data_IF_665756800662
#
_entry.id   IF_665756800662
#
_cell.length_a   1.000
_cell.length_b   1.000
_cell.length_c   1.000
_cell.angle_alpha   90.00
_cell.angle_beta   90.00
_cell.angle_gamma   90.00
#
_symmetry.space_group_name_H-M   'P 1'
#
loop_
_entity.id
_entity.type
_entity.pdbx_description
1 polymer ?
#
# COMPACT_ATOMS: atom_id res chain seq x y z
N UNK A 1 40.91 24.91 -16.33
CA UNK A 1 42.21 25.29 -16.11
C UNK A 1 42.92 24.12 -15.31
N UNK A 2 43.83 24.56 -15.64
CA UNK A 2 45.04 23.12 -14.86
C UNK A 2 44.38 23.37 -13.42
N UNK A 3 45.21 21.22 -13.02
CA UNK A 3 45.60 20.96 -11.73
C UNK A 3 45.35 21.22 -10.48
N UNK A 4 45.27 20.19 -9.55
CA UNK A 4 46.00 19.48 -9.16
C UNK A 4 46.89 19.61 -7.66
N UNK A 5 46.48 18.59 -6.95
CA UNK A 5 47.85 18.28 -5.35
C UNK A 5 47.20 18.95 -4.30
N UNK A 6 47.24 17.65 -3.52
CA UNK A 6 48.15 17.57 -1.83
C UNK A 6 48.31 18.50 -0.83
N UNK A 7 47.59 18.04 0.38
CA UNK A 7 48.60 17.61 1.64
C UNK A 7 48.47 18.37 2.62
N UNK A 8 48.39 17.64 3.51
CA UNK A 8 49.05 17.47 5.33
C UNK A 8 49.01 18.45 6.40
N UNK A 9 48.82 18.07 7.58
CA UNK A 9 49.03 18.24 9.27
C UNK A 9 48.15 19.06 9.62
N UNK A 10 47.47 19.01 10.84
CA UNK A 10 48.57 18.46 12.21
C UNK A 10 47.26 18.02 13.39
N UNK A 11 47.02 17.29 14.57
CA UNK A 11 48.79 17.38 15.54
C UNK A 11 48.45 16.14 16.45
N UNK A 12 48.62 16.13 17.50
CA UNK A 12 48.66 15.01 18.84
C UNK A 12 48.65 15.24 20.06
N UNK A 13 48.11 14.49 21.09
CA UNK A 13 48.82 14.69 22.38
C UNK A 13 48.62 13.01 23.05
N UNK A 14 49.54 12.81 23.74
CA UNK A 14 49.48 12.05 24.70
C UNK A 14 49.44 11.78 26.61
N UNK A 15 49.32 10.92 26.77
CA UNK A 15 49.69 10.72 28.50
C UNK A 15 49.63 9.40 28.63
N UNK A 16 50.27 9.06 29.30
CA UNK A 16 50.78 7.26 29.90
C UNK A 16 51.45 7.47 31.13
N UNK A 17 51.80 6.06 31.81
CA UNK A 17 52.61 5.45 33.13
C UNK A 17 52.96 4.37 33.15
N UNK A 18 53.88 4.03 33.47
CA UNK A 18 55.34 2.37 33.39
C UNK A 18 55.25 2.48 34.88
N UNK A 19 55.81 1.27 35.25
CA UNK A 19 56.82 0.96 36.27
C UNK A 19 56.60 -0.61 36.87
N UNK A 20 57.81 -1.33 37.07
CA UNK A 20 58.58 -1.91 36.70
C UNK A 20 58.75 -3.14 37.03
N UNK A 21 59.45 -4.17 36.62
CA UNK A 21 60.12 -5.61 37.08
C UNK A 21 61.98 -5.62 37.57
N UNK A 22 62.14 -6.17 38.21
CA UNK A 22 63.57 -6.43 38.73
C UNK A 22 63.74 -8.17 38.92
N UNK A 23 65.03 -8.53 38.87
CA UNK A 23 65.54 -9.84 38.65
C UNK A 23 66.76 -10.10 39.38
N UNK A 24 66.75 -10.71 40.57
CA UNK A 24 68.06 -11.28 41.00
C UNK A 24 68.20 -12.18 41.51
N UNK A 25 69.27 -13.42 41.34
CA UNK A 25 69.70 -14.70 41.65
C UNK A 25 70.63 -14.94 43.08
N UNK A 26 70.25 -16.37 43.64
CA UNK A 26 71.02 -16.79 44.43
C UNK A 26 70.80 -17.87 44.78
N UNK A 27 71.44 -19.16 44.29
CA UNK A 27 71.50 -20.70 45.31
C UNK A 27 71.62 -20.87 46.19
N UNK A 28 71.34 -22.02 46.97
CA UNK A 28 72.00 -22.96 47.89
C UNK A 28 71.17 -24.29 48.21
N UNK A 29 71.53 -25.15 48.02
CA UNK A 29 71.10 -26.69 48.69
C UNK A 29 69.73 -27.01 49.14
N UNK A 30 69.44 -28.10 48.32
CA UNK A 30 68.16 -29.10 49.56
C UNK A 30 68.52 -30.29 50.15
N UNK A 31 67.88 -30.09 51.01
CA UNK A 31 68.05 -31.45 51.73
C UNK A 31 66.59 -32.37 51.45
N UNK A 32 66.76 -33.55 50.62
CA UNK A 32 65.99 -34.80 50.53
C UNK A 32 65.14 -35.07 50.71
N UNK A 33 64.06 -34.30 51.22
CA UNK A 33 62.50 -34.41 51.61
C UNK A 33 62.17 -34.44 50.51
N UNK A 34 62.51 -33.80 49.21
CA UNK A 34 61.71 -33.77 47.54
C UNK A 34 61.47 -34.71 47.10
N UNK A 35 62.58 -36.05 47.03
CA UNK A 35 62.04 -36.83 46.52
C UNK A 35 61.18 -38.11 46.66
N UNK A 36 60.47 -38.06 47.78
CA UNK A 36 58.98 -38.56 48.06
C UNK A 36 57.56 -37.83 47.48
N UNK A 37 57.73 -36.76 47.24
CA UNK A 37 56.53 -35.98 46.63
C UNK A 37 56.13 -36.01 45.12
N UNK A 38 57.39 -36.08 43.83
CA UNK A 38 57.39 -36.29 42.95
C UNK A 38 56.99 -37.45 42.05
N UNK A 39 57.28 -38.43 42.57
CA UNK A 39 56.46 -39.86 42.12
C UNK A 39 55.37 -39.67 42.60
N UNK A 40 54.40 -39.30 43.50
CA UNK A 40 53.16 -39.68 43.28
C UNK A 40 52.51 -38.66 42.76
N UNK A 41 52.62 -37.47 42.30
CA UNK A 41 52.23 -36.35 41.67
C UNK A 41 52.41 -37.44 39.98
N UNK A 42 52.79 -38.06 39.75
CA UNK A 42 53.09 -38.59 38.22
C UNK A 42 52.23 -39.72 37.90
N UNK A 43 51.71 -40.43 39.16
CA UNK A 43 50.89 -41.55 39.08
C UNK A 43 49.91 -40.92 38.66
N UNK A 44 49.21 -40.35 39.15
CA UNK A 44 47.90 -38.93 39.10
C UNK A 44 48.25 -38.31 37.75
N UNK A 45 49.21 -37.99 36.89
CA UNK A 45 49.26 -37.36 35.71
C UNK A 45 48.88 -38.48 34.87
N UNK A 46 48.93 -39.35 34.68
CA UNK A 46 48.90 -40.71 33.66
C UNK A 46 47.53 -41.26 34.12
N UNK A 47 46.69 -41.52 35.01
CA UNK A 47 45.59 -42.10 35.06
C UNK A 47 44.50 -40.82 34.44
N UNK A 48 44.69 -39.42 34.70
CA UNK A 48 43.95 -37.99 33.98
C UNK A 48 44.27 -38.03 32.62
N UNK A 49 44.78 -38.40 31.99
CA UNK A 49 45.36 -38.77 30.43
C UNK A 49 44.71 -38.98 29.58
N UNK A 50 43.96 -40.40 30.08
CA UNK A 50 43.43 -41.06 29.10
C UNK A 50 41.82 -41.25 29.52
N UNK A 51 41.48 -40.36 30.38
CA UNK A 51 40.11 -40.08 30.66
C UNK A 51 39.56 -38.86 29.50
N UNK A 52 40.58 -37.79 29.63
CA UNK A 52 40.53 -36.79 28.63
C UNK A 52 40.46 -36.92 27.39
N UNK A 53 41.07 -37.89 27.10
CA UNK A 53 41.07 -38.41 25.44
C UNK A 53 39.76 -39.19 24.97
N UNK A 54 39.58 -39.58 25.23
CA UNK A 54 37.94 -40.37 25.11
C UNK A 54 37.21 -39.41 25.19
N UNK A 55 36.71 -38.36 26.42
CA UNK A 55 35.51 -37.67 26.65
C UNK A 55 35.98 -36.51 25.54
N UNK A 56 36.91 -35.97 25.27
CA UNK A 56 37.26 -35.04 24.20
C UNK A 56 37.05 -35.49 23.05
N UNK A 57 37.41 -36.79 22.65
CA UNK A 57 37.08 -37.06 21.37
C UNK A 57 35.48 -37.35 21.01
N UNK A 58 34.56 -37.59 22.09
CA UNK A 58 33.61 -37.82 21.82
C UNK A 58 32.84 -36.30 22.16
N UNK A 59 33.10 -35.39 22.98
CA UNK A 59 32.49 -34.23 23.18
C UNK A 59 32.65 -33.34 21.48
N UNK A 60 34.35 -33.41 21.25
CA UNK A 60 34.18 -33.33 19.69
C UNK A 60 33.67 -33.66 18.71
N UNK A 61 33.27 -34.81 18.32
CA UNK A 61 31.92 -35.96 17.29
C UNK A 61 30.75 -34.67 17.55
N UNK A 62 30.32 -34.88 19.15
CA UNK A 62 28.94 -34.46 19.23
C UNK A 62 28.68 -33.02 19.02
N UNK A 63 29.69 -32.22 19.15
CA UNK A 63 29.45 -30.96 19.00
C UNK A 63 29.67 -30.99 17.65
N UNK A 64 30.61 -31.26 16.42
CA UNK A 64 30.29 -31.66 15.12
C UNK A 64 29.09 -31.61 14.51
N UNK A 65 28.59 -33.03 15.38
CA UNK A 65 27.19 -33.13 14.82
C UNK A 65 26.17 -31.75 14.99
N UNK A 66 25.99 -31.66 16.88
CA UNK A 66 25.45 -30.07 16.96
C UNK A 66 25.62 -28.87 16.04
N UNK A 67 26.76 -28.68 15.52
CA UNK A 67 27.17 -27.44 14.73
C UNK A 67 26.71 -27.68 13.31
N UNK A 68 26.74 -28.72 12.74
CA UNK A 68 25.96 -29.34 11.73
C UNK A 68 24.44 -29.30 11.67
N UNK A 69 24.01 -29.56 12.65
CA UNK A 69 22.66 -29.20 12.89
C UNK A 69 21.69 -27.74 12.98
N UNK A 70 22.53 -27.15 13.87
CA UNK A 70 22.69 -25.14 14.34
C UNK A 70 23.28 -24.61 13.12
N UNK A 71 23.63 -24.65 11.91
CA UNK A 71 24.41 -24.42 10.76
C UNK A 71 23.33 -24.72 9.50
N UNK A 72 22.45 -25.45 9.87
CA UNK A 72 21.44 -25.47 8.53
C UNK A 72 20.62 -24.07 8.52
N UNK A 73 21.25 -23.37 7.55
CA UNK A 73 20.12 -22.19 7.24
C UNK A 73 19.53 -22.48 6.60
N UNK A 74 17.93 -22.64 7.16
CA UNK A 74 17.03 -22.96 6.34
C UNK A 74 16.43 -21.78 5.71
N UNK A 75 16.98 -21.88 4.86
CA UNK A 75 16.52 -21.59 3.56
C UNK A 75 15.15 -21.77 3.13
N UNK A 76 14.45 -21.25 3.62
CA UNK A 76 13.11 -21.13 3.41
C UNK A 76 12.50 -21.32 1.78
N UNK A 77 11.96 -22.84 1.86
CA UNK A 77 11.97 -23.36 0.59
C UNK A 77 11.04 -22.51 -0.65
N UNK A 78 11.48 -22.41 -1.78
CA UNK A 78 10.67 -21.20 -2.47
C UNK A 78 9.19 -21.77 -2.66
N UNK A 79 8.07 -21.17 -2.17
CA UNK A 79 6.80 -21.87 -2.76
C UNK A 79 6.42 -21.63 -4.33
N UNK A 80 6.38 -22.23 -5.26
CA UNK A 80 5.82 -21.51 -6.54
C UNK A 80 3.45 -21.36 -6.46
N UNK A 81 3.93 -20.10 -6.82
CA UNK A 81 2.82 -19.71 -6.93
C UNK A 81 1.93 -19.68 -8.48
N UNK A 82 1.35 -20.33 -8.83
CA UNK A 82 0.59 -20.55 -10.07
C UNK A 82 -0.04 -20.03 -10.45
N UNK A 83 0.11 -18.85 -11.78
CA UNK A 83 -0.89 -17.48 -11.71
C UNK A 83 -1.05 -17.01 -13.53
N UNK A 84 -2.13 -17.21 -13.92
CA UNK A 84 -1.97 -17.13 -15.03
C UNK A 84 -2.75 -15.48 -14.95
N UNK A 85 -2.52 -15.08 -15.80
CA UNK A 85 -2.92 -13.37 -16.21
C UNK A 85 -3.13 -12.93 -17.74
N UNK A 86 -3.81 -11.77 -18.09
CA UNK A 86 -4.39 -11.47 -19.52
C UNK A 86 -3.86 -10.56 -19.82
N UNK A 87 -3.00 -10.22 -21.35
CA UNK A 87 -2.53 -8.95 -21.98
C UNK A 87 -3.32 -7.77 -21.31
N UNK A 88 -3.48 -6.81 -20.56
CA UNK A 88 -3.79 -5.78 -20.22
C UNK A 88 -2.54 -4.49 -20.12
N UNK A 89 -1.77 -3.88 -21.02
CA UNK A 89 -0.77 -3.49 -20.88
C UNK A 89 -1.16 -1.79 -20.56
N UNK A 90 -0.56 -1.17 -19.67
CA UNK A 90 0.46 -1.25 -18.86
C UNK A 90 0.57 -1.76 -17.52
N UNK A 91 -0.56 -2.56 -17.26
CA UNK A 91 -0.83 -3.85 -16.24
C UNK A 91 0.30 -4.90 -16.32
N UNK A 92 -0.33 -5.80 -16.99
CA UNK A 92 0.37 -6.79 -17.13
C UNK A 92 0.48 -7.34 -18.37
N UNK A 93 1.88 -7.07 -19.40
CA UNK A 93 1.98 -7.69 -20.56
C UNK A 93 3.69 -8.29 -20.74
N UNK A 94 3.19 -9.08 -21.93
CA UNK A 94 4.84 -9.64 -22.08
C UNK A 94 5.78 -9.02 -22.76
N UNK A 95 6.91 -8.80 -22.10
CA UNK A 95 7.99 -7.80 -23.26
C UNK A 95 8.99 -8.61 -22.86
N UNK A 96 10.31 -8.64 -23.72
CA UNK A 96 11.27 -9.40 -24.18
C UNK A 96 11.45 -10.89 -23.46
N UNK A 97 10.69 -11.74 -23.66
CA UNK A 97 10.55 -12.74 -22.69
C UNK A 97 9.87 -12.80 -21.45
N UNK A 98 9.88 -11.92 -20.80
CA UNK A 98 9.53 -11.68 -19.63
C UNK A 98 8.15 -11.23 -19.48
N UNK A 99 7.12 -11.32 -17.79
CA UNK A 99 6.14 -10.28 -17.79
C UNK A 99 6.31 -9.41 -16.92
N UNK A 100 5.57 -8.18 -17.30
CA UNK A 100 6.24 -6.71 -16.76
C UNK A 100 4.70 -6.38 -16.72
N UNK A 101 4.63 -5.09 -15.80
CA UNK A 101 3.71 -4.36 -15.51
C UNK A 101 3.29 -3.56 -14.32
N UNK A 102 2.54 -3.00 -14.04
CA UNK A 102 2.54 -1.96 -12.78
C UNK A 102 1.42 -2.92 -11.74
N UNK A 103 1.09 -4.20 -12.49
CA UNK A 103 0.06 -5.11 -11.58
C UNK A 103 1.07 -6.49 -11.02
N UNK A 104 2.23 -6.44 -11.69
CA UNK A 104 3.05 -7.71 -11.49
C UNK A 104 4.44 -7.58 -10.65
N UNK A 105 4.47 -5.84 -10.82
CA UNK A 105 5.54 -5.49 -9.81
C UNK A 105 4.46 -4.86 -8.57
N UNK A 106 4.10 -4.85 -8.01
CA UNK A 106 2.97 -4.67 -6.70
C UNK A 106 3.26 -6.18 -6.03
N UNK A 107 2.40 -6.78 -7.70
CA UNK A 107 2.66 -8.27 -6.42
C UNK A 107 4.00 -8.35 -6.11
N UNK A 108 5.16 -8.96 -7.21
CA UNK A 108 6.40 -8.96 -6.96
C UNK A 108 6.87 -8.19 -5.52
N UNK A 109 6.59 -6.95 -5.01
CA UNK A 109 6.93 -5.99 -4.15
C UNK A 109 6.27 -6.89 -3.20
N UNK A 110 5.25 -6.76 -2.70
CA UNK A 110 4.45 -7.49 -1.58
C UNK A 110 4.66 -8.91 -1.25
N UNK A 111 5.49 -9.71 -2.51
CA UNK A 111 5.87 -10.68 -2.14
C UNK A 111 7.13 -11.45 -1.96
N UNK A 112 8.03 -10.29 -1.64
CA UNK A 112 9.47 -9.84 -2.12
C UNK A 112 10.11 -10.41 -0.78
N UNK A 113 9.31 -10.37 0.57
CA UNK A 113 9.86 -10.84 1.60
C UNK A 113 9.08 -12.13 2.71
N UNK A 114 8.51 -12.84 1.37
CA UNK A 114 8.01 -14.40 1.79
C UNK A 114 8.62 -15.41 0.96
N UNK A 115 8.51 -16.56 0.82
CA UNK A 115 8.40 -17.78 0.29
C UNK A 115 8.19 -17.84 -1.25
N UNK A 116 6.89 -17.40 -1.19
CA UNK A 116 6.16 -17.25 -2.77
C UNK A 116 6.87 -16.52 -3.94
N UNK A 117 6.92 -17.39 -4.65
CA UNK A 117 7.27 -17.21 -5.83
C UNK A 117 6.39 -17.11 -7.55
N UNK A 118 5.84 -16.01 -7.89
CA UNK A 118 4.56 -16.05 -8.81
C UNK A 118 5.49 -16.30 -10.12
N UNK A 119 4.42 -17.71 -10.55
CA UNK A 119 4.89 -18.29 -12.09
C UNK A 119 4.04 -17.86 -12.87
N UNK A 120 3.75 -16.88 -13.22
CA UNK A 120 2.45 -15.92 -13.92
C UNK A 120 2.89 -16.71 -15.72
N UNK A 121 2.27 -17.05 -16.44
CA UNK A 121 1.89 -17.45 -17.75
C UNK A 121 0.48 -16.34 -18.26
N UNK A 122 0.99 -15.67 -19.52
CA UNK A 122 0.00 -15.04 -20.08
C UNK A 122 -0.95 -15.75 -21.27
N UNK A 123 -2.13 -16.08 -20.55
CA UNK A 123 -3.46 -16.58 -21.66
C UNK A 123 -4.53 -15.35 -21.93
N UNK A 124 -5.16 -16.32 -22.69
CA UNK A 124 -6.46 -15.49 -23.01
C UNK A 124 -8.04 -15.51 -21.81
N UNK A 125 -8.34 -14.28 -21.33
CA UNK A 125 -9.21 -14.21 -20.22
C UNK A 125 -10.54 -15.29 -19.97
N UNK A 126 -10.83 -15.87 -20.72
CA UNK A 126 -11.46 -16.82 -20.72
C UNK A 126 -10.80 -18.23 -20.64
N UNK A 127 -10.23 -18.47 -20.44
CA UNK A 127 -9.08 -19.72 -20.36
C UNK A 127 -8.70 -19.43 -18.96
N UNK A 128 -8.39 -18.15 -18.53
CA UNK A 128 -7.69 -17.99 -17.37
C UNK A 128 -8.84 -18.19 -16.19
N UNK A 129 -10.11 -17.56 -16.10
CA UNK A 129 -11.35 -17.54 -15.76
C UNK A 129 -11.72 -18.70 -15.62
N UNK A 130 -11.67 -20.04 -16.69
CA UNK A 130 -11.93 -21.15 -16.85
C UNK A 130 -11.10 -22.38 -15.89
N UNK A 131 -9.97 -21.90 -16.15
CA UNK A 131 -8.47 -22.92 -15.57
C UNK A 131 -8.65 -22.42 -13.79
N UNK A 132 -8.96 -21.12 -13.21
CA UNK A 132 -9.31 -20.71 -12.12
C UNK A 132 -10.66 -21.48 -11.40
N UNK A 133 -11.42 -21.68 -12.13
CA UNK A 133 -12.88 -22.17 -12.04
C UNK A 133 -12.83 -23.99 -11.39
N UNK A 134 -11.89 -24.06 -12.75
CA UNK A 134 -11.47 -25.62 -12.27
C UNK A 134 -10.34 -26.24 -11.41
N UNK A 135 -9.82 -25.06 -10.62
CA UNK A 135 -8.70 -25.47 -9.49
C UNK A 135 -7.19 -26.12 -9.91
N UNK A 136 -7.27 -25.33 -11.72
CA UNK A 136 -6.08 -25.76 -12.07
C UNK A 136 -4.46 -25.08 -11.80
N UNK A 137 -4.84 -23.60 -11.41
CA UNK A 137 -3.82 -22.79 -11.45
C UNK A 137 -4.46 -21.99 -9.34
N UNK A 138 -3.35 -21.72 -9.38
CA UNK A 138 -3.77 -20.73 -8.02
C UNK A 138 -4.46 -19.43 -8.10
N UNK A 139 -4.18 -18.92 -9.05
CA UNK A 139 -4.83 -17.45 -8.84
C UNK A 139 -4.91 -16.87 -10.39
N UNK A 140 -5.45 -15.83 -10.80
CA UNK A 140 -5.59 -15.23 -11.72
C UNK A 140 -5.50 -13.75 -11.28
N UNK A 141 -4.11 -13.35 -12.01
CA UNK A 141 -3.78 -11.78 -11.69
C UNK A 141 -4.47 -10.90 -12.88
N UNK A 142 -4.65 -9.79 -12.26
CA UNK A 142 -4.59 -8.22 -13.19
C UNK A 142 -6.09 -8.33 -13.31
N UNK A 143 -7.73 -8.72 -13.53
CA UNK A 143 -8.64 -8.58 -13.37
C UNK A 143 -9.53 -7.78 -12.72
N UNK A 144 -10.61 -7.17 -13.43
CA UNK A 144 -11.72 -6.70 -12.15
C UNK A 144 -12.33 -7.42 -11.92
N UNK A 145 -12.94 -6.95 -10.45
CA UNK A 145 -14.01 -8.26 -9.75
C UNK A 145 -14.87 -8.58 -10.58
N UNK A 146 -15.50 -9.85 -10.62
CA UNK A 146 -16.28 -10.58 -11.11
C UNK A 146 -17.15 -11.42 -10.37
N UNK A 147 -18.50 -10.90 -10.67
CA UNK A 147 -19.50 -11.90 -9.40
C UNK A 147 -19.52 -13.73 -9.95
N UNK A 148 -18.79 -13.80 -11.14
CA UNK A 148 -18.85 -15.28 -11.50
C UNK A 148 -17.26 -15.80 -10.59
N UNK A 149 -16.52 -15.24 -10.91
CA UNK A 149 -15.15 -15.49 -10.02
C UNK A 149 -15.38 -15.82 -8.50
N UNK A 150 -16.21 -14.95 -8.02
CA UNK A 150 -16.39 -14.55 -6.53
C UNK A 150 -16.92 -16.02 -6.30
N UNK A 151 -17.69 -16.70 -6.81
CA UNK A 151 -17.99 -18.33 -6.18
C UNK A 151 -17.32 -19.30 -6.71
N UNK A 152 -15.90 -19.22 -6.88
CA UNK A 152 -15.05 -20.24 -7.18
C UNK A 152 -13.35 -19.23 -6.44
N UNK A 153 -13.19 -18.17 -5.65
CA UNK A 153 -12.02 -17.60 -5.73
C UNK A 153 -12.47 -16.05 -5.29
N UNK A 154 -11.20 -15.94 -3.82
CA UNK A 154 -11.67 -14.61 -3.29
C UNK A 154 -10.44 -13.61 -4.07
N UNK A 155 -10.53 -11.87 -4.46
CA UNK A 155 -9.87 -11.28 -4.57
C UNK A 155 -9.39 -10.68 -3.70
N UNK A 156 -7.99 -10.50 -4.03
CA UNK A 156 -7.09 -9.68 -2.92
C UNK A 156 -7.80 -8.10 -3.00
N UNK A 157 -6.61 -7.26 -2.36
CA UNK A 157 -6.94 -5.64 -2.43
C UNK A 157 -6.27 -5.31 -3.87
N UNK A 158 -6.68 -4.03 -4.28
CA UNK A 158 -5.82 -3.74 -5.97
C UNK A 158 -4.85 -3.82 -5.94
N UNK A 159 -4.30 -4.05 -6.79
CA UNK A 159 -2.76 -4.61 -7.66
C UNK A 159 -2.30 -3.03 -8.62
N UNK A 160 -3.51 -2.56 -8.95
CA UNK A 160 -3.57 -1.60 -10.38
C UNK A 160 -5.10 -1.08 -10.12
N UNK A 161 -5.14 -0.24 -10.98
CA UNK A 161 -6.65 0.80 -10.89
C UNK A 161 -6.95 1.05 -12.48
N UNK A 162 -7.50 0.63 -12.99
CA UNK A 162 -8.15 1.28 -14.97
C UNK A 162 -8.40 2.35 -14.48
N UNK A 163 -8.22 3.94 -15.63
CA UNK A 163 -9.77 4.45 -15.27
C UNK A 163 -10.38 4.47 -16.54
N UNK A 164 -11.34 4.22 -16.83
CA UNK A 164 -12.44 3.65 -17.83
C UNK A 164 -13.37 5.13 -18.30
N UNK A 165 -12.83 5.43 -19.33
CA UNK A 165 -13.83 6.59 -20.18
C UNK A 165 -14.66 6.27 -21.07
N UNK A 166 -15.52 6.75 -21.17
CA UNK A 166 -16.01 6.63 -22.55
C UNK A 166 -15.47 7.60 -23.50
N UNK A 167 -15.30 8.03 -24.79
CA UNK A 167 -14.74 8.52 -26.12
C UNK A 167 -15.76 8.99 -26.64
N UNK A 168 -16.32 9.60 -26.78
CA UNK A 168 -17.60 10.01 -28.27
C UNK A 168 -17.46 10.96 -29.03
N UNK A 169 -17.82 11.25 -29.83
CA UNK A 169 -17.85 12.73 -30.59
C UNK A 169 -18.27 13.97 -30.09
N UNK A 170 -19.67 13.43 -29.24
CA UNK A 170 -20.11 14.46 -28.16
C UNK A 170 -20.11 13.81 -26.71
N UNK A 171 -20.53 14.67 -25.97
CA UNK A 171 -20.95 14.43 -24.49
C UNK A 171 -22.41 13.57 -24.03
N UNK A 172 -22.47 12.56 -23.86
CA UNK A 172 -23.59 11.84 -23.38
C UNK A 172 -24.21 11.50 -22.17
N UNK A 173 -25.47 11.47 -21.83
CA UNK A 173 -26.03 11.77 -20.48
C UNK A 173 -26.21 9.77 -20.38
N UNK A 174 -25.98 8.98 -20.92
CA UNK A 174 -26.06 7.56 -20.13
C UNK A 174 -25.38 6.56 -21.75
N UNK A 175 -24.77 5.49 -21.25
CA UNK A 175 -24.29 4.57 -22.14
C UNK A 175 -25.23 3.82 -22.72
N UNK A 176 -26.66 4.29 -21.89
CA UNK A 176 -27.72 3.13 -22.46
C UNK A 176 -28.16 3.48 -24.15
N UNK A 177 -27.89 2.34 -24.87
CA UNK A 177 -28.82 2.66 -26.53
C UNK A 177 -27.43 2.88 -27.00
N UNK A 178 -26.25 3.22 -26.83
CA UNK A 178 -25.28 3.54 -28.00
C UNK A 178 -24.65 2.18 -28.41
N UNK A 179 -24.14 2.25 -29.52
CA UNK A 179 -23.57 1.57 -30.31
C UNK A 179 -22.22 1.29 -29.95
N UNK A 180 -21.36 0.32 -28.87
CA UNK A 180 -19.89 0.54 -27.91
C UNK A 180 -19.03 -0.02 -28.72
N UNK A 181 -17.88 0.68 -28.71
CA UNK A 181 -16.83 -0.30 -29.01
C UNK A 181 -16.18 -0.76 -28.13
N UNK A 182 -15.40 -2.33 -27.96
CA UNK A 182 -14.16 -2.44 -26.82
C UNK A 182 -13.49 -3.19 -27.25
N UNK A 183 -12.19 -3.54 -26.72
CA UNK A 183 -11.18 -4.41 -27.09
C UNK A 183 -11.58 -5.83 -26.74
N UNK A 184 -11.08 -6.50 -28.06
CA UNK A 184 -11.86 -8.60 -27.30
C UNK A 184 -11.61 -8.46 -26.61
N UNK A 185 -11.69 -9.01 -25.63
CA UNK A 185 -11.50 -9.93 -24.22
C UNK A 185 -10.61 -8.55 -22.96
N UNK A 186 -11.15 -7.46 -22.82
CA UNK A 186 -10.65 -6.41 -21.85
C UNK A 186 -11.87 -6.65 -20.96
N UNK A 187 -11.49 -5.73 -19.80
CA UNK A 187 -11.60 -5.74 -18.59
C UNK A 187 -13.18 -5.16 -18.43
N UNK A 188 -13.12 -3.49 -19.70
CA UNK A 188 -14.31 -2.81 -20.08
C UNK A 188 -15.33 -4.19 -21.17
N UNK A 189 -14.57 -4.56 -22.28
CA UNK A 189 -15.86 -5.37 -22.81
C UNK A 189 -16.91 -6.22 -21.98
N UNK A 190 -15.91 -6.92 -21.59
CA UNK A 190 -16.48 -8.22 -20.11
C UNK A 190 -17.58 -7.52 -19.52
N UNK A 191 -16.92 -6.42 -18.83
CA UNK A 191 -18.35 -5.18 -18.12
C UNK A 191 -19.41 -4.91 -18.19
N UNK A 192 -19.12 -4.39 -19.61
CA UNK A 192 -20.40 -4.14 -20.61
C UNK A 192 -20.92 -5.22 -21.51
N UNK A 193 -20.45 -6.39 -21.37
CA UNK A 193 -21.63 -7.63 -21.97
C UNK A 193 -22.17 -7.81 -20.55
N UNK A 194 -21.54 -7.84 -19.62
CA UNK A 194 -21.93 -8.25 -18.25
C UNK A 194 -23.42 -7.45 -18.10
N UNK A 195 -23.26 -6.21 -18.02
CA UNK A 195 -24.05 -5.00 -17.90
C UNK A 195 -25.73 -5.07 -18.98
N UNK A 196 -25.11 -5.91 -19.64
CA UNK A 196 -26.09 -5.75 -21.28
C UNK A 196 -26.47 -4.03 -21.82
N UNK A 197 -25.08 -3.75 -21.91
CA UNK A 197 -24.64 -2.58 -23.48
C UNK A 197 -24.61 -3.13 -24.13
N UNK A 198 -24.59 -2.45 -25.99
CA UNK A 198 -24.53 -3.01 -26.92
C UNK A 198 -23.43 -2.59 -26.96
N UNK A 199 -22.40 -3.71 -27.41
CA UNK A 199 -20.71 -3.85 -27.61
C UNK A 199 -21.46 -4.26 -29.14
N UNK A 200 -21.47 -3.70 -29.91
CA UNK A 200 -21.50 -3.92 -31.41
C UNK A 200 -20.40 -4.37 -31.89
N UNK A 201 -19.48 -3.53 -31.93
CA UNK A 201 -18.32 -4.13 -32.26
C UNK A 201 -17.12 -4.72 -31.21
N UNK A 202 -16.39 -5.68 -31.03
CA UNK A 202 -15.41 -5.86 -30.45
C UNK A 202 -13.88 -6.35 -31.62
N UNK A 203 -13.09 -5.69 -31.16
CA UNK A 203 -11.81 -5.52 -32.17
C UNK A 203 -10.67 -5.50 -31.57
N UNK A 204 -9.44 -5.93 -32.49
CA UNK A 204 -8.11 -6.53 -31.43
C UNK A 204 -7.45 -5.44 -31.18
N UNK A 205 -7.34 -4.22 -31.31
CA UNK A 205 -6.39 -2.64 -31.29
C UNK A 205 -7.10 -1.45 -30.85
N UNK A 206 -6.59 -0.53 -30.53
CA UNK A 206 -7.49 0.75 -30.17
C UNK A 206 -7.40 1.43 -31.35
N UNK A 207 -6.34 1.61 -32.65
CA UNK A 207 -6.64 1.77 -34.21
C UNK A 207 -7.87 1.49 -34.97
N UNK A 208 -7.92 0.11 -34.60
CA UNK A 208 -9.68 -0.58 -34.64
C UNK A 208 -10.66 0.05 -34.61
N UNK A 209 -11.06 0.43 -33.30
CA UNK A 209 -11.52 1.10 -32.43
C UNK A 209 -11.99 2.85 -33.24
N UNK A 210 -10.64 3.18 -33.14
CA UNK A 210 -10.50 4.60 -33.41
C UNK A 210 -11.37 5.01 -35.07
N UNK A 211 -11.07 3.47 -35.86
CA UNK A 211 -11.10 3.58 -37.34
C UNK A 211 -12.45 3.40 -37.54
N UNK A 212 -13.57 2.95 -36.30
CA UNK A 212 -14.84 2.68 -36.47
C UNK A 212 -15.74 3.69 -36.15
N UNK A 213 -15.36 4.35 -34.95
CA UNK A 213 -15.96 5.79 -34.56
C UNK A 213 -15.82 6.91 -35.70
N UNK A 214 -14.72 7.21 -36.41
CA UNK A 214 -14.38 7.88 -37.50
C UNK A 214 -15.52 7.15 -38.74
N UNK A 215 -16.07 6.46 -39.08
CA UNK A 215 -16.43 5.62 -39.81
C UNK A 215 -18.48 5.84 -39.27
N UNK A 216 -18.12 6.54 -37.94
CA UNK A 216 -19.96 6.08 -37.96
C UNK A 216 -20.34 4.42 -37.49
N UNK A 217 -19.57 3.73 -37.33
CA UNK A 217 -19.88 2.13 -37.12
C UNK A 217 -20.29 1.77 -35.44
N UNK A 218 -19.81 2.74 -34.47
CA UNK A 218 -20.19 2.91 -33.14
C UNK A 218 -20.60 4.21 -32.97
N UNK A 219 -21.39 4.37 -31.57
CA UNK A 219 -21.70 5.71 -31.54
C UNK A 219 -20.17 5.96 -30.14
N UNK A 220 -19.72 5.17 -29.38
CA UNK A 220 -18.81 5.69 -28.58
C UNK A 220 -17.44 4.21 -28.41
N UNK A 221 -16.58 4.66 -27.75
CA UNK A 221 -15.47 3.40 -27.12
C UNK A 221 -15.08 3.31 -26.02
N UNK A 222 -14.97 2.56 -25.23
CA UNK A 222 -14.77 2.45 -23.71
C UNK A 222 -13.42 1.85 -23.46
N UNK A 223 -12.74 2.35 -22.86
CA UNK A 223 -11.11 1.99 -23.09
C UNK A 223 -10.82 2.51 -21.31
N UNK A 224 -9.09 2.12 -20.95
CA UNK A 224 -8.52 2.78 -19.89
C UNK A 224 -8.03 3.91 -20.37
N UNK A 225 -7.81 4.68 -19.72
CA UNK A 225 -7.14 6.36 -19.99
C UNK A 225 -5.55 6.11 -20.63
N UNK A 226 -4.88 5.25 -19.92
CA UNK A 226 -3.58 4.74 -20.40
C UNK A 226 -3.41 4.39 -22.27
N UNK A 227 -4.60 3.37 -21.69
CA UNK A 227 -4.17 3.00 -23.67
C UNK A 227 -4.85 3.66 -24.74
N UNK A 228 -5.62 5.04 -24.54
CA UNK A 228 -5.76 6.08 -25.21
C UNK A 228 -4.70 6.74 -25.85
N UNK A 229 -3.71 7.46 -24.39
CA UNK A 229 -2.87 8.11 -24.04
C UNK A 229 -1.62 7.47 -24.66
N UNK A 230 -1.19 6.26 -24.57
CA UNK A 230 -0.32 5.68 -25.22
C UNK A 230 -0.42 5.73 -26.62
N UNK A 231 -1.74 5.67 -27.20
CA UNK A 231 -2.36 5.52 -29.07
C UNK A 231 -1.81 6.92 -29.07
N UNK A 232 -1.92 8.44 -28.58
CA UNK A 232 -2.26 9.54 -29.01
C UNK A 232 -0.16 10.02 -29.13
N UNK A 233 -0.05 9.85 -28.19
CA UNK A 233 1.39 9.50 -28.37
C UNK A 233 2.44 9.33 -29.22
N UNK A 234 2.15 8.08 -29.74
CA UNK A 234 2.45 6.92 -31.28
C UNK A 234 1.85 7.44 -32.27
N UNK A 235 0.82 8.48 -32.06
CA UNK A 235 -0.01 9.17 -33.40
C UNK A 235 0.67 10.58 -34.19
N UNK A 236 1.77 10.97 -33.28
CA UNK A 236 1.97 12.53 -34.15
C UNK A 236 2.86 12.11 -35.56
N UNK A 237 2.86 10.76 -36.18
CA UNK A 237 3.44 10.84 -37.70
C UNK A 237 2.06 10.84 -38.76
N UNK A 238 1.22 10.21 -38.26
CA UNK A 238 -0.05 10.01 -39.50
C UNK A 238 -1.26 9.83 -39.79
N UNK A 239 -2.36 10.12 -38.81
CA UNK A 239 -3.26 10.57 -38.68
C UNK A 239 -4.15 11.53 -37.32
N UNK A 240 -4.43 12.63 -37.83
CA UNK A 240 -5.46 13.47 -36.71
C UNK A 240 -6.02 12.50 -35.58
N UNK A 241 -6.03 12.22 -34.42
CA UNK A 241 -6.82 11.81 -33.18
C UNK A 241 -8.28 12.23 -33.86
N UNK A 242 -9.34 11.86 -33.58
CA UNK A 242 -10.57 12.57 -33.81
C UNK A 242 -10.54 13.45 -32.88
N UNK A 243 -11.96 14.29 -32.59
CA UNK A 243 -11.99 15.47 -31.63
C UNK A 243 -12.67 14.86 -30.49
N UNK A 244 -12.54 13.51 -30.06
CA UNK A 244 -13.63 12.78 -29.09
C UNK A 244 -13.72 13.63 -27.71
N UNK A 245 -15.10 13.99 -27.97
CA UNK A 245 -14.96 14.08 -25.70
C UNK A 245 -14.53 12.93 -25.00
N UNK A 246 -14.25 13.26 -23.46
CA UNK A 246 -13.99 11.90 -23.18
C UNK A 246 -14.71 12.13 -21.15
N UNK A 247 -15.81 11.02 -21.32
CA UNK A 247 -16.09 10.79 -19.72
C UNK A 247 -15.62 10.06 -19.13
N UNK A 248 -15.55 10.08 -17.71
CA UNK A 248 -15.05 9.32 -17.12
C UNK A 248 -16.40 8.31 -16.60
N UNK A 249 -16.47 6.97 -16.54
CA UNK A 249 -17.37 5.89 -16.26
C UNK A 249 -16.81 5.43 -14.90
N UNK A 250 -15.54 5.40 -14.62
CA UNK A 250 -15.25 4.54 -13.25
C UNK A 250 -14.02 4.28 -13.08
N UNK A 251 -13.54 3.86 -11.82
CA UNK A 251 -12.29 2.91 -11.65
C UNK A 251 -12.89 1.49 -11.82
N UNK A 252 -11.55 0.43 -12.05
CA UNK A 252 -11.49 -0.72 -12.22
C UNK A 252 -10.30 -1.43 -11.25
N UNK A 253 -10.51 -1.91 -10.23
CA UNK A 253 -9.90 -2.29 -9.45
C UNK A 253 -9.23 -3.49 -10.00
N UNK A 254 -7.92 -3.55 -10.32
CA UNK A 254 -6.97 -4.95 -10.77
C UNK A 254 -6.39 -5.75 -9.55
N UNK A 255 -7.07 -7.02 -9.53
CA UNK A 255 -6.60 -7.87 -8.14
C UNK A 255 -6.27 -8.77 -9.11
N UNK A 256 -5.64 -10.17 -7.76
CA UNK A 256 -5.33 -11.16 -7.38
C UNK A 256 -6.47 -11.94 -6.92
N UNK A 257 -7.19 -12.89 -7.95
CA UNK A 257 -8.49 -13.68 -7.83
C UNK A 257 -7.05 -15.04 -7.08
N UNK A 258 -7.61 -15.19 -6.03
CA UNK A 258 -7.25 -16.70 -5.71
C UNK A 258 -8.40 -18.20 -5.44
N UNK A 259 -7.95 -19.05 -6.05
CA UNK A 259 -9.07 -19.69 -5.73
C UNK A 259 -9.33 -20.53 -4.74
N UNK A 260 -10.35 -21.12 -4.50
CA UNK A 260 -11.17 -21.28 -2.82
C UNK A 260 -10.22 -22.45 -2.80
N UNK A 261 -9.97 -23.03 -3.59
CA UNK A 261 -8.56 -24.59 -3.02
C UNK A 261 -7.23 -23.65 -2.38
N UNK A 262 -7.04 -23.10 -2.66
CA UNK A 262 -5.78 -22.42 -2.23
C UNK A 262 -5.54 -21.63 -1.25
N UNK A 263 -6.74 -20.69 -0.98
CA UNK A 263 -6.80 -20.25 0.13
C UNK A 263 -7.23 -20.51 1.30
N UNK A 264 -8.18 -22.17 1.40
CA UNK A 264 -8.82 -22.95 2.30
C UNK A 264 -7.42 -23.46 2.78
N UNK A 265 -6.61 -23.91 2.08
CA UNK A 265 -5.06 -24.42 2.22
C UNK A 265 -3.91 -23.11 2.99
N UNK A 266 -4.20 -22.15 2.72
CA UNK A 266 -3.39 -21.21 3.02
C UNK A 266 -4.22 -19.80 3.33
N UNK A 267 -5.12 -19.92 5.19
CA UNK A 267 -5.97 -18.80 5.02
C UNK A 267 -5.24 -17.52 5.48
N UNK A 268 -4.31 -17.36 5.39
CA UNK A 268 -3.22 -16.29 5.98
C UNK A 268 -3.20 -15.63 4.64
N UNK A 269 -2.84 -16.27 4.02
CA UNK A 269 -1.66 -16.10 2.50
C UNK A 269 -2.15 -14.21 2.06
N UNK A 270 -3.87 -14.35 1.81
CA UNK A 270 -4.56 -13.60 1.63
C UNK A 270 -4.46 -12.16 2.55
N UNK A 271 -4.50 -11.89 3.50
CA UNK A 271 -4.37 -10.92 4.37
C UNK A 271 -3.38 -10.51 4.61
N UNK A 272 -1.83 -11.36 4.68
CA UNK A 272 -0.42 -10.81 4.77
C UNK A 272 -0.10 -10.12 3.63
N UNK A 273 -0.88 -10.73 2.40
CA UNK A 273 -0.87 -9.85 0.77
C UNK A 273 -0.99 -8.77 1.04
N UNK A 274 -2.73 -8.46 1.10
CA UNK A 274 -3.41 -7.57 1.41
C UNK A 274 -2.55 -6.33 2.64
N UNK A 275 -2.01 -6.84 3.19
CA UNK A 275 -1.47 -5.84 4.01
C UNK A 275 0.06 -5.10 4.02
N UNK A 276 0.50 -5.09 2.87
CA UNK A 276 1.67 -5.18 2.18
C UNK A 276 1.47 -4.52 0.71
N UNK A 277 0.33 -4.62 0.30
CA UNK A 277 -0.55 -3.82 -1.03
C UNK A 277 -0.03 -2.30 -0.93
N UNK A 278 -0.58 -1.77 -0.23
CA UNK A 278 -0.68 -0.17 0.18
C UNK A 278 0.82 0.23 0.26
N UNK A 279 1.84 -0.38 0.64
CA UNK A 279 3.15 0.14 0.32
C UNK A 279 3.97 -0.31 -1.01
N UNK A 280 3.25 -1.16 -1.97
CA UNK A 280 3.79 -1.52 -3.33
C UNK A 280 2.58 -0.98 -4.72
N UNK A 281 1.55 -0.40 -4.02
CA UNK A 281 0.74 0.28 -5.05
C UNK A 281 0.44 1.66 -5.15
N UNK A 282 1.12 2.43 -4.24
CA UNK A 282 1.14 3.95 -3.85
C UNK A 282 1.50 4.97 -4.60
N UNK A 283 2.32 4.27 -5.74
CA UNK A 283 2.79 5.03 -6.86
C UNK A 283 1.89 5.08 -8.23
N UNK A 284 0.60 4.26 -8.37
CA UNK A 284 -0.16 4.16 -9.59
C UNK A 284 -1.56 4.84 -9.18
N UNK A 285 -1.92 5.26 -8.07
CA UNK A 285 -3.19 5.87 -8.21
C UNK A 285 -3.02 7.00 -7.36
N UNK A 286 -3.14 8.10 -8.99
CA UNK A 286 -2.87 9.32 -8.83
C UNK A 286 -4.13 9.82 -9.38
N UNK A 287 -4.41 11.06 -9.55
CA UNK A 287 -5.17 11.82 -10.00
C UNK A 287 -4.33 12.84 -11.56
N UNK A 288 -4.42 12.48 -12.33
CA UNK A 288 -4.08 13.76 -13.25
C UNK A 288 -4.86 15.32 -12.90
N UNK A 289 -3.80 16.16 -13.91
CA UNK A 289 -4.08 17.44 -13.07
C UNK A 289 -5.75 17.99 -13.58
N UNK A 290 -6.27 16.96 -14.23
CA UNK A 290 -7.60 17.79 -14.16
C UNK A 290 -8.50 16.63 -13.47
N UNK A 291 -8.64 15.99 -13.15
CA UNK A 291 -9.20 15.08 -12.32
C UNK A 291 -8.99 16.15 -10.60
N UNK A 292 -7.67 16.52 -10.26
CA UNK A 292 -7.44 16.71 -9.33
C UNK A 292 -7.92 18.42 -9.23
N UNK A 293 -7.47 18.88 -9.92
CA UNK A 293 -8.58 20.24 -10.32
C UNK A 293 -9.83 19.97 -9.80
N UNK A 294 -10.71 19.55 -10.62
CA UNK A 294 -12.40 18.93 -10.38
C UNK A 294 -12.32 18.68 -8.85
N UNK A 295 -11.98 17.93 -8.38
CA UNK A 295 -11.80 17.33 -6.83
C UNK A 295 -11.72 18.53 -5.59
N UNK A 296 -10.63 19.23 -6.46
CA UNK A 296 -9.68 20.38 -5.63
C UNK A 296 -11.34 21.14 -5.62
N UNK A 297 -11.92 22.03 -6.82
CA UNK A 297 -13.42 22.84 -6.79
C UNK A 297 -14.32 22.11 -5.96
N UNK A 298 -14.66 20.84 -5.83
CA UNK A 298 -15.50 20.15 -4.98
C UNK A 298 -15.34 20.66 -3.55
N UNK A 299 -14.31 20.09 -3.18
CA UNK A 299 -13.58 19.91 -1.87
C UNK A 299 -13.95 21.37 -1.30
N UNK A 300 -13.29 22.26 -2.31
CA UNK A 300 -13.86 23.90 -1.90
C UNK A 300 -15.08 24.18 -2.02
N UNK A 301 -16.14 24.21 -2.38
CA UNK A 301 -17.57 24.29 -1.79
C UNK A 301 -18.02 23.30 -0.63
N UNK A 302 -17.57 22.22 -0.69
CA UNK A 302 -17.63 21.18 0.58
C UNK A 302 -17.19 22.12 1.62
N UNK A 303 -16.17 22.66 1.96
CA UNK A 303 -15.29 23.35 2.83
C UNK A 303 -16.23 24.26 3.00
N UNK A 304 -16.45 25.07 2.08
CA UNK A 304 -17.50 26.16 2.57
C UNK A 304 -18.98 26.10 2.92
N UNK A 305 -19.07 25.24 2.27
CA UNK A 305 -20.78 24.91 2.96
C UNK A 305 -20.84 24.04 4.35
N UNK A 306 -19.83 23.60 5.01
CA UNK A 306 -19.43 22.88 6.05
C UNK A 306 -19.54 23.67 7.21
N UNK A 307 -18.73 24.91 6.86
CA UNK A 307 -18.32 26.05 7.64
C UNK A 307 -19.42 27.16 8.22
N UNK A 308 -20.61 27.11 7.24
CA UNK A 308 -21.78 27.49 7.22
C UNK A 308 -22.74 26.64 8.30
N UNK A 309 -22.45 25.57 8.74
CA UNK A 309 -23.57 24.67 9.05
C UNK A 309 -22.82 24.08 10.45
N UNK A 310 -21.54 23.87 10.66
CA UNK A 310 -21.38 23.39 11.93
C UNK A 310 -20.03 24.47 11.91
N UNK A 311 -19.99 24.76 13.61
CA UNK A 311 -19.15 25.91 13.68
C UNK A 311 -17.57 25.02 14.45
N UNK A 312 -16.69 24.81 13.34
CA UNK A 312 -15.83 23.54 13.55
C UNK A 312 -14.38 24.34 14.79
N UNK A 313 -14.58 26.15 14.32
CA UNK A 313 -13.84 26.87 15.51
C UNK A 313 -14.20 26.23 17.00
N UNK A 314 -15.36 26.42 17.63
CA UNK A 314 -15.88 26.86 19.03
C UNK A 314 -15.94 25.75 19.09
N UNK A 315 -16.35 24.06 18.15
CA UNK A 315 -15.47 22.90 18.43
C UNK A 315 -13.86 22.59 18.93
N UNK A 316 -13.34 23.11 17.84
CA UNK A 316 -11.86 23.10 18.68
C UNK A 316 -11.40 23.76 19.62
N UNK A 317 -12.03 25.19 19.75
CA UNK A 317 -11.79 25.96 21.04
C UNK A 317 -12.15 25.16 22.53
N UNK A 318 -13.69 24.49 22.10
CA UNK A 318 -14.17 23.47 23.33
C UNK A 318 -13.34 22.55 24.09
N UNK A 319 -13.14 21.61 23.19
CA UNK A 319 -12.13 20.81 22.98
C UNK A 319 -10.62 20.41 22.78
N UNK A 320 -10.06 22.46 23.19
CA UNK A 320 -8.50 22.06 24.04
C UNK A 320 -8.85 21.68 25.28
N UNK A 321 -8.72 19.96 25.46
CA UNK A 321 -8.25 19.20 26.74
C UNK A 321 -6.88 19.70 26.25
N UNK A 322 -6.20 20.06 27.41
CA UNK A 322 -4.85 20.24 27.93
C UNK A 322 -4.11 18.76 27.82
N UNK A 323 -4.67 18.00 26.92
CA UNK A 323 -3.64 16.79 27.14
C UNK A 323 -2.22 17.12 26.38
N UNK A 324 -0.81 16.60 27.32
CA UNK A 324 0.49 16.45 26.39
C UNK A 324 0.35 15.24 25.13
N UNK A 325 1.06 15.26 24.28
CA UNK A 325 1.28 14.70 23.38
C UNK A 325 1.92 13.59 24.04
N UNK A 326 2.53 12.79 24.91
CA UNK A 326 1.95 11.55 25.92
C UNK A 326 1.01 11.12 26.36
N UNK A 327 -0.08 12.28 26.60
CA UNK A 327 -1.42 11.63 27.08
C UNK A 327 -1.95 11.21 26.08
N UNK A 328 -2.23 11.74 24.96
CA UNK A 328 -2.54 11.43 23.64
C UNK A 328 -2.33 10.30 22.96
N UNK A 329 -0.90 9.90 22.83
CA UNK A 329 -0.30 8.35 22.87
C UNK A 329 -0.59 7.30 23.04
N UNK A 330 -0.54 8.00 24.39
CA UNK A 330 -1.90 6.81 25.62
C UNK A 330 -3.01 6.62 25.58
N UNK A 331 -4.19 7.44 24.71
CA UNK A 331 -5.12 7.13 24.54
C UNK A 331 -5.20 6.66 23.44
N UNK A 332 -4.44 6.89 22.37
CA UNK A 332 -4.34 6.12 20.99
C UNK A 332 -3.90 4.81 20.95
N UNK A 333 -2.66 4.69 21.85
CA UNK A 333 -2.82 3.20 22.07
C UNK A 333 -4.07 2.58 22.59
N UNK A 334 -4.86 2.84 23.32
CA UNK A 334 -6.16 2.16 24.02
C UNK A 334 -7.04 2.20 22.88
N UNK A 335 -7.10 2.97 22.28
CA UNK A 335 -8.15 3.01 20.40
C UNK A 335 -7.34 1.89 19.90
N UNK A 336 -6.50 1.60 19.77
CA UNK A 336 -5.69 1.02 18.39
C UNK A 336 -6.06 -0.36 18.89
N UNK A 337 -6.24 -1.10 20.26
CA UNK A 337 -6.49 -2.33 21.12
C UNK A 337 -8.15 -2.42 21.23
N UNK A 338 -9.08 -1.39 20.86
CA UNK A 338 -10.36 -1.79 21.29
C UNK A 338 -10.70 -2.12 19.77
N UNK A 339 -11.98 -2.71 19.43
CA UNK A 339 -12.54 -3.12 18.30
C UNK A 339 -14.05 -2.14 18.47
N UNK A 340 -14.46 -1.95 16.79
CA UNK A 340 -15.54 -1.01 16.35
C UNK A 340 -16.74 -1.65 17.04
N UNK A 341 -16.86 -3.35 17.64
CA UNK A 341 -17.78 -3.49 18.24
C UNK A 341 -17.47 -3.14 20.23
N UNK A 342 -16.41 -2.85 20.89
CA UNK A 342 -15.96 -2.37 21.90
C UNK A 342 -14.90 -1.13 21.80
N UNK A 343 -15.62 -0.06 21.49
CA UNK A 343 -15.09 1.06 21.34
C UNK A 343 -13.90 1.68 22.81
N UNK A 344 -13.24 2.52 23.30
CA UNK A 344 -13.11 2.85 24.18
C UNK A 344 -13.95 3.80 24.71
N UNK A 345 -14.02 4.48 25.66
CA UNK A 345 -15.02 5.20 26.47
C UNK A 345 -14.36 6.72 25.78
N UNK A 346 -13.42 7.17 25.55
CA UNK A 346 -13.09 8.44 24.74
C UNK A 346 -13.72 7.97 23.65
N UNK A 347 -13.55 7.02 22.90
CA UNK A 347 -14.16 7.11 21.47
C UNK A 347 -15.73 6.83 21.21
N UNK A 348 -16.04 6.80 22.13
CA UNK A 348 -17.87 6.69 22.34
C UNK A 348 -18.35 8.37 22.99
N UNK A 349 -17.32 9.22 23.90
CA UNK A 349 -17.64 10.44 24.33
C UNK A 349 -17.61 11.32 23.34
N UNK A 350 -16.43 11.48 21.79
CA UNK A 350 -16.34 12.06 20.95
C UNK A 350 -17.07 11.58 19.48
N UNK A 351 -17.39 10.32 19.86
CA UNK A 351 -18.67 9.70 18.36
C UNK A 351 -20.21 10.77 19.42
N UNK A 352 -20.35 10.38 20.36
CA UNK A 352 -21.71 10.92 20.65
C UNK A 352 -21.72 12.28 20.95
N UNK A 353 -20.65 12.99 21.00
CA UNK A 353 -20.41 15.06 20.92
C UNK A 353 -21.38 15.80 19.85
N UNK A 354 -21.83 16.67 20.37
CA UNK A 354 -22.62 17.51 19.16
C UNK A 354 -21.76 17.60 18.22
N UNK A 355 -20.59 18.23 17.43
CA UNK A 355 -20.07 18.07 16.80
C UNK A 355 -19.96 17.03 15.69
N UNK A 356 -19.51 15.51 16.35
CA UNK A 356 -19.45 14.40 15.56
C UNK A 356 -21.15 14.19 14.91
N UNK A 357 -21.69 14.49 15.72
CA UNK A 357 -23.53 14.26 15.59
C UNK A 357 -23.56 14.97 14.16
N UNK A 358 -23.56 16.56 14.26
CA UNK A 358 -23.56 17.60 13.09
C UNK A 358 -22.42 16.62 11.93
N UNK A 359 -21.47 16.43 12.10
CA UNK A 359 -20.62 15.99 11.15
C UNK A 359 -21.07 14.90 10.26
N UNK A 360 -21.68 13.38 11.07
CA UNK A 360 -22.62 12.73 10.75
C UNK A 360 -24.11 13.19 9.54
N UNK A 361 -24.85 13.57 10.26
CA UNK A 361 -25.60 14.42 9.91
C UNK A 361 -25.27 15.04 8.30
N UNK A 362 -24.42 15.79 8.52
CA UNK A 362 -23.72 16.74 7.43
C UNK A 362 -23.55 15.74 5.72
N UNK A 363 -22.52 14.32 6.46
CA UNK A 363 -21.99 13.55 5.67
C UNK A 363 -22.95 12.71 5.12
N UNK A 364 -24.40 12.11 5.58
CA UNK A 364 -25.62 11.71 5.15
C UNK A 364 -26.38 12.18 4.43
N UNK A 365 -25.90 13.88 4.50
CA UNK A 365 -27.02 14.53 3.06
C UNK A 365 -26.12 14.44 2.02
N UNK A 366 -24.97 14.21 2.29
CA UNK A 366 -24.42 14.25 0.65
C UNK A 366 -24.69 13.12 -0.03
N UNK A 367 -25.16 11.79 -0.25
CA UNK A 367 -25.47 10.57 -1.39
C UNK A 367 -24.65 10.03 -0.95
N UNK A 368 -23.67 10.15 0.06
CA UNK A 368 -22.50 8.89 0.21
C UNK A 368 -21.25 9.59 -0.83
N UNK A 369 -21.29 10.90 -1.34
CA UNK A 369 -20.42 11.45 -2.11
C UNK A 369 -18.60 11.37 -0.83
N UNK A 370 -19.68 11.85 0.00
CA UNK A 370 -18.50 11.93 1.53
C UNK A 370 -18.33 10.70 2.48
N UNK A 371 -17.72 9.92 2.40
CA UNK A 371 -16.99 8.65 3.02
C UNK A 371 -16.71 9.18 4.73
N UNK A 372 -16.00 10.24 5.18
CA UNK A 372 -15.68 10.57 6.23
C UNK A 372 -15.24 11.89 6.58
N UNK A 373 -15.65 12.75 7.94
CA UNK A 373 -15.02 13.64 8.18
C UNK A 373 -14.72 13.68 9.87
N UNK A 374 -12.99 14.84 9.94
CA UNK A 374 -12.22 14.47 11.08
C UNK A 374 -12.56 16.06 11.60
N UNK A 375 -12.54 16.39 12.03
CA UNK A 375 -11.80 17.51 13.18
C UNK A 375 -10.83 17.36 13.87
N UNK A 376 -9.82 17.69 13.47
CA UNK A 376 -8.51 17.65 14.67
C UNK A 376 -7.71 18.80 14.74
N UNK A 377 -6.98 18.45 15.76
CA UNK A 377 -6.74 19.78 16.82
C UNK A 377 -5.23 20.12 16.91
N UNK A 378 -4.84 20.59 16.96
CA UNK A 378 -3.27 21.42 16.76
C UNK A 378 -2.01 20.38 16.86
N UNK A 379 -2.50 19.68 18.11
CA UNK A 379 -1.37 18.41 18.18
C UNK A 379 -1.19 16.57 17.47
N UNK A 380 -2.67 16.88 17.11
CA UNK A 380 -3.43 15.97 15.89
C UNK A 380 -4.25 14.87 16.53
N UNK A 381 -4.80 15.44 17.51
CA UNK A 381 -5.67 13.96 18.35
C UNK A 381 -7.33 14.93 17.63
N UNK A 382 -7.89 14.02 17.37
CA UNK A 382 -9.56 13.93 16.99
C UNK A 382 -9.94 14.91 18.02
N UNK A 383 -10.86 15.75 17.78
CA UNK A 383 -12.14 16.35 18.30
C UNK A 383 -13.16 16.21 17.91
N UNK A 384 -13.63 15.98 16.65
CA UNK A 384 -15.01 15.33 15.93
C UNK A 384 -14.97 13.95 14.59
N UNK A 385 -15.99 13.24 14.22
CA UNK A 385 -15.52 12.52 13.88
C UNK A 385 -17.16 12.09 12.98
N UNK A 386 -17.20 11.76 12.19
CA UNK A 386 -18.29 11.27 11.02
C UNK A 386 -18.60 10.14 11.23
N UNK A 387 -17.30 9.47 11.34
CA UNK A 387 -17.68 7.81 11.48
C UNK A 387 -16.31 7.55 12.69
N UNK A 388 -16.17 6.61 13.14
CA UNK A 388 -15.08 5.89 14.28
C UNK A 388 -13.91 5.55 12.92
N UNK A 389 -12.82 6.26 13.62
CA UNK A 389 -11.66 5.97 13.42
C UNK A 389 -10.65 4.47 13.68
N UNK A 390 -9.73 4.17 12.87
CA UNK A 390 -8.47 3.30 12.90
C UNK A 390 -7.84 3.37 14.46
N UNK A 391 -7.69 5.32 14.73
CA UNK A 391 -6.88 5.59 15.81
C UNK A 391 -7.10 6.77 15.98
N UNK A 392 -6.59 6.89 17.46
CA UNK A 392 -6.99 8.56 17.96
C UNK A 392 -5.89 9.73 17.80
N UNK A 393 -4.68 9.86 17.49
CA UNK A 393 -3.76 10.65 17.08
C UNK A 393 -3.29 10.54 15.58
N UNK A 394 -4.10 11.48 14.61
CA UNK A 394 -3.41 12.14 13.38
C UNK A 394 -2.50 12.70 12.97
N UNK A 395 -1.91 12.83 13.98
CA UNK A 395 -0.34 13.86 13.65
C UNK A 395 0.43 13.33 12.57
N UNK A 396 0.74 12.16 12.64
CA UNK A 396 1.64 11.43 11.75
C UNK A 396 1.32 11.24 10.53
N UNK A 397 -0.50 11.51 10.35
CA UNK A 397 -1.37 11.17 8.94
C UNK A 397 -0.86 12.28 7.75
N UNK A 398 -0.73 11.93 6.66
CA UNK A 398 -0.72 12.90 5.31
C UNK A 398 -1.23 14.04 5.59
N UNK A 399 -2.71 13.57 5.95
CA UNK A 399 -3.71 14.28 5.89
C UNK A 399 -3.38 15.53 6.97
N UNK A 400 -3.04 15.25 8.25
CA UNK A 400 -2.26 16.92 8.62
C UNK A 400 -0.70 16.96 8.54
N UNK A 401 0.01 16.31 8.42
CA UNK A 401 1.47 16.47 8.60
C UNK A 401 1.33 17.72 7.36
N UNK A 402 0.92 17.25 6.21
CA UNK A 402 1.22 18.10 4.94
C UNK A 402 0.17 19.77 4.79
N UNK A 403 -1.03 19.27 5.55
CA UNK A 403 -1.51 20.80 6.27
C UNK A 403 -0.95 21.51 6.36
N UNK A 404 -0.15 21.35 7.86
CA UNK A 404 0.09 21.70 9.06
C UNK A 404 2.01 22.07 8.55
N UNK A 405 2.52 21.78 7.58
CA UNK A 405 3.66 22.07 6.56
C UNK A 405 3.57 22.98 5.49
N UNK A 406 2.41 23.30 5.19
CA UNK A 406 2.02 23.42 4.04
C UNK A 406 0.73 24.87 4.13
N UNK A 407 0.58 25.15 5.30
CA UNK A 407 -0.26 26.51 6.20
C UNK A 407 -0.66 27.35 4.88
N UNK A 408 0.27 27.98 4.08
CA UNK A 408 -0.44 29.27 3.57
C UNK A 408 -0.72 28.06 1.86
N UNK A 409 -0.59 26.79 1.68
CA UNK A 409 -1.42 26.22 0.32
C UNK A 409 -2.53 26.13 0.14
N UNK A 410 -3.25 26.47 1.26
CA UNK A 410 -4.88 26.48 1.46
C UNK A 410 -5.36 24.61 1.59
N UNK A 411 -5.46 24.03 0.63
CA UNK A 411 -6.19 22.78 0.50
C UNK A 411 -5.07 21.58 0.15
N UNK A 412 -5.32 20.45 1.03
CA UNK A 412 -4.19 19.36 0.78
C UNK A 412 -5.00 18.32 0.11
N UNK A 413 -4.71 17.32 -1.01
CA UNK A 413 -5.61 16.39 -1.34
C UNK A 413 -4.32 15.32 -1.02
N UNK A 414 -5.00 14.00 -0.59
CA UNK A 414 -4.24 12.54 -0.54
C UNK A 414 -4.16 12.25 -2.15
N UNK A 415 -3.24 11.36 -2.49
CA UNK A 415 -3.34 10.57 -3.32
C UNK A 415 -5.13 9.30 -3.15
N UNK A 416 -5.35 8.54 -3.92
CA UNK A 416 -6.39 7.63 -4.47
C UNK A 416 -5.60 6.77 -3.26
N UNK A 417 -6.53 6.41 -1.92
CA UNK A 417 -6.87 5.24 -1.26
C UNK A 417 -7.79 4.36 -1.68
N UNK A 418 -7.89 3.28 -1.71
CA UNK A 418 -8.87 1.88 -1.91
C UNK A 418 -9.34 1.71 -0.12
N UNK A 419 -10.59 1.75 -0.03
CA UNK A 419 -11.37 1.60 1.37
C UNK A 419 -11.55 -0.09 1.07
N UNK A 420 -10.68 -0.86 1.52
CA UNK A 420 -11.30 -2.19 1.88
C UNK A 420 -12.75 -2.90 1.77
N UNK A 421 -12.94 -1.61 2.68
CA UNK A 421 -14.29 -2.01 3.44
C UNK A 421 -15.71 -1.80 3.41
N UNK A 422 -15.58 -0.47 2.45
CA UNK A 422 -16.64 0.23 1.57
C UNK A 422 -16.28 -0.48 0.32
N UNK A 423 -15.47 -0.62 -0.20
CA UNK A 423 -14.94 -0.91 -1.84
C UNK A 423 -15.17 0.07 -2.56
N UNK A 424 -14.95 1.32 -1.79
CA UNK A 424 -14.60 2.27 -2.55
C UNK A 424 -13.14 3.19 -2.61
N UNK A 425 -13.00 3.85 -3.73
CA UNK A 425 -11.96 4.72 -3.92
C UNK A 425 -11.83 6.20 -3.13
N UNK A 426 -11.06 6.29 -2.34
CA UNK A 426 -11.23 7.90 -1.62
C UNK A 426 -9.71 8.95 -1.71
N UNK A 427 -10.27 9.91 -2.07
CA UNK A 427 -9.15 11.04 -1.95
C UNK A 427 -9.80 12.00 -0.20
N UNK A 428 -8.62 11.99 0.71
CA UNK A 428 -9.00 12.93 1.61
C UNK A 428 -8.37 14.56 1.75
N UNK A 429 -9.52 15.49 1.35
CA UNK A 429 -9.15 16.69 1.29
C UNK A 429 -8.96 17.02 2.47
N UNK A 430 -8.08 18.08 2.69
CA UNK A 430 -7.45 18.90 4.05
C UNK A 430 -7.59 20.39 3.98
N UNK A 431 -7.88 21.08 5.38
CA UNK A 431 -7.48 22.32 5.06
C UNK A 431 -7.07 22.82 6.61
N UNK A 432 -6.58 23.64 6.95
CA UNK A 432 -6.53 24.53 8.51
C UNK A 432 -7.37 24.86 8.84
N UNK A 433 -7.59 25.05 10.16
CA UNK A 433 -8.20 26.17 10.81
C UNK A 433 -7.83 26.84 11.49
N UNK A 434 -7.70 28.11 11.76
CA UNK A 434 -7.08 29.29 12.14
C UNK A 434 -8.19 29.92 13.09
N UNK A 435 -7.54 30.47 14.34
CA UNK A 435 -8.42 31.02 15.15
C UNK A 435 -8.55 32.63 14.78
N UNK A 436 -9.46 33.14 14.34
CA UNK A 436 -10.50 34.10 13.71
C UNK A 436 -9.95 35.41 14.61
N UNK A 437 -9.50 35.66 15.87
CA UNK A 437 -8.78 37.12 16.79
C UNK A 437 -7.61 36.48 16.93
N UNK A 438 -6.94 35.51 16.75
CA UNK A 438 -5.54 35.21 17.22
C UNK A 438 -4.48 35.14 15.74
N UNK A 439 -5.39 34.85 14.88
CA UNK A 439 -4.25 33.82 13.54
C UNK A 439 -3.95 32.89 14.20
N UNK A 440 -3.84 31.95 15.23
CA UNK A 440 -3.07 31.06 15.36
C UNK A 440 -3.63 29.68 14.58
N UNK A 441 -2.79 29.33 13.73
CA UNK A 441 -3.54 27.28 13.65
C UNK A 441 -4.00 26.71 14.81
N UNK A 442 -5.26 26.36 14.74
CA UNK A 442 -5.69 26.15 16.31
C UNK A 442 -6.35 24.44 15.85
N UNK A 443 -6.41 23.70 14.27
CA UNK A 443 -6.71 22.40 14.11
C UNK A 443 -6.78 21.86 12.53
N UNK A 444 -7.25 20.97 12.28
CA UNK A 444 -7.09 21.03 10.78
C UNK A 444 -8.75 19.88 10.60
N UNK A 445 -9.44 20.33 9.30
CA UNK A 445 -10.59 19.58 9.15
C UNK A 445 -10.02 18.72 7.83
N UNK A 446 -10.54 17.45 8.08
CA UNK A 446 -10.39 16.28 6.67
C UNK A 446 -12.00 15.88 6.40
N UNK A 447 -11.82 15.91 4.95
CA UNK A 447 -13.30 15.27 4.41
C UNK A 447 -12.83 14.19 3.30
N UNK A 448 -13.04 12.73 3.52
CA UNK A 448 -12.80 12.06 2.57
C UNK A 448 -13.91 11.90 1.77
N UNK A 449 -13.51 11.96 0.00
CA UNK A 449 -14.35 12.13 -1.14
C UNK A 449 -14.17 10.40 -1.49
N UNK A 450 -15.61 10.25 -2.16
CA UNK A 450 -15.62 9.18 -2.93
C UNK A 450 -15.34 9.61 -4.32
N UNK A 451 -14.69 9.02 -4.76
CA UNK A 451 -13.62 9.91 -6.50
C UNK A 451 -14.50 9.55 -7.19
N UNK A 452 -14.88 8.15 -7.19
CA UNK A 452 -15.76 7.83 -8.49
C UNK A 452 -16.83 8.63 -8.69
N UNK A 453 -17.53 8.78 -7.21
CA UNK A 453 -19.13 9.99 -7.36
C UNK A 453 -18.39 11.61 -7.69
N UNK A 454 -17.02 12.03 -7.42
CA UNK A 454 -16.53 13.05 -7.66
C UNK A 454 -16.93 13.66 -9.09
N UNK A 455 -16.01 12.21 -9.81
CA UNK A 455 -15.53 12.29 -11.23
C UNK A 455 -16.93 12.07 -11.91
N UNK A 456 -17.76 11.19 -11.83
CA UNK A 456 -18.80 10.75 -12.55
C UNK A 456 -19.90 11.86 -13.76
N UNK A 457 -20.05 11.79 -14.37
CA UNK A 457 -20.67 12.81 -14.93
C UNK A 457 -21.62 11.99 -16.13
N UNK A 458 -21.68 10.96 -15.92
CA UNK A 458 -22.59 9.62 -16.29
C UNK A 458 -23.54 9.45 -15.21
N UNK A 459 -24.97 9.18 -15.82
CA UNK A 459 -26.22 8.93 -14.40
C UNK A 459 -26.46 7.45 -14.10
#
# INVERSE_FOLDING_TARGET
MWRSCKSRNCSSRNLGKQWPIQTTSSTRDLPIAATLFITRMMVLAVHYGQALGRVMRVVTRTFFTLYLLAFGSSVAAEQPLQLFASPAPPYQYGADGEIRGSTVDALRCALSETPWRPHIQMVPQRRASHSLQKGVIDGYLGIAPSAELNKHAVISAPLALEKWYLYSEQPVESLDGLRLGAIAGSNEAMWLERRGYDVTMQVATLEQLVALIDRQRIDGLVVDSRVMEAYLEQQEAFQPAPGLDAQFIRFAPLGLYLGNNFVNVHPDFLARLNARLDDCVTSGFQLDEKEAGEVLKQARALFANLQQQVNLEAALRSARNDYTLAEILMIDQLWQQASVKNPTDEALAITANPTSLALEHWQASHNGRITELMLIDHQGALVAMSRLTSDFWQGDESKFREVVANVDKGLFLSPVRFDASSRHFQVIASKSIFDDRSGELIGVVAIGLDIEKALSGLH
#
